data_IF_221099347747
#
_entry.id   IF_221099347747
#
_cell.length_a   1.000
_cell.length_b   1.000
_cell.length_c   1.000
_cell.angle_alpha   90.00
_cell.angle_beta   90.00
_cell.angle_gamma   90.00
#
_symmetry.space_group_name_H-M   'P 1'
#
loop_
_entity.id
_entity.type
_entity.pdbx_description
1 polymer ?
#
# COMPACT_ATOMS: atom_id res chain seq x y z
N UNK A 1 -17.50 54.24 54.51
CA UNK A 1 -16.26 54.91 54.19
C UNK A 1 -15.25 53.75 53.39
N UNK A 2 -15.02 53.51 52.47
CA UNK A 2 -14.46 52.06 52.42
C UNK A 2 -12.90 52.81 52.19
N UNK A 3 -11.44 52.02 52.73
CA UNK A 3 -10.45 52.64 52.63
C UNK A 3 -9.89 52.88 51.48
N UNK A 4 -9.11 54.20 51.24
CA UNK A 4 -8.22 54.47 49.91
C UNK A 4 -7.39 54.09 49.43
N UNK A 5 -7.00 52.56 50.39
CA UNK A 5 -5.27 52.05 50.26
C UNK A 5 -5.99 50.66 49.89
N UNK A 6 -6.99 50.33 49.63
CA UNK A 6 -7.28 49.28 48.82
C UNK A 6 -7.46 49.00 47.00
N UNK A 7 -8.15 50.43 47.03
CA UNK A 7 -7.81 50.72 45.64
C UNK A 7 -6.49 50.73 44.36
N UNK A 8 -5.77 51.43 44.99
CA UNK A 8 -4.77 50.73 43.71
C UNK A 8 -4.26 49.34 44.02
N UNK A 9 -4.37 48.50 44.85
CA UNK A 9 -3.91 47.00 44.74
C UNK A 9 -5.05 46.01 43.85
N UNK A 10 -6.50 47.01 43.92
CA UNK A 10 -7.33 46.58 42.88
C UNK A 10 -7.09 46.52 41.92
N UNK A 11 -6.57 47.36 41.50
CA UNK A 11 -5.87 47.81 39.65
C UNK A 11 -4.98 47.34 39.80
N UNK A 12 -3.81 47.23 40.86
CA UNK A 12 -2.78 46.35 40.16
C UNK A 12 -3.33 44.74 39.54
N UNK A 13 -3.74 44.57 40.44
CA UNK A 13 -4.46 42.69 40.41
C UNK A 13 -5.08 42.85 38.98
N UNK A 14 -6.13 43.66 38.56
CA UNK A 14 -6.76 43.42 37.07
C UNK A 14 -5.84 44.28 36.33
N UNK A 15 -4.76 45.01 36.48
CA UNK A 15 -3.82 45.32 34.65
C UNK A 15 -3.19 43.63 34.73
N UNK A 16 -2.35 42.88 35.80
CA UNK A 16 -1.83 41.59 35.67
C UNK A 16 -2.59 40.63 35.29
N UNK A 17 -3.83 40.60 35.28
CA UNK A 17 -5.13 39.63 35.09
C UNK A 17 -5.21 39.58 33.34
N UNK A 18 -5.51 40.92 33.28
CA UNK A 18 -5.73 41.82 31.43
C UNK A 18 -4.48 41.16 30.90
N UNK A 19 -3.56 41.53 31.22
CA UNK A 19 -2.06 41.04 30.72
C UNK A 19 -1.86 39.63 30.58
N UNK A 20 -1.91 39.00 31.62
CA UNK A 20 -1.70 37.14 31.59
C UNK A 20 -3.16 36.87 30.76
N UNK A 21 -4.24 37.31 30.09
CA UNK A 21 -5.10 37.11 29.54
C UNK A 21 -4.64 37.42 28.15
N UNK A 22 -4.46 38.94 28.17
CA UNK A 22 -3.99 39.23 26.21
C UNK A 22 -2.66 38.21 25.67
N UNK A 23 -1.53 37.48 26.80
CA UNK A 23 -0.75 36.74 26.88
C UNK A 23 -1.11 35.91 26.19
N UNK A 24 -2.28 35.01 27.36
CA UNK A 24 -2.71 33.78 27.13
C UNK A 24 -3.46 33.65 25.20
N UNK A 25 -4.09 34.96 25.13
CA UNK A 25 -5.12 34.87 23.62
C UNK A 25 -4.28 35.02 22.60
N UNK A 26 -2.88 35.55 22.87
CA UNK A 26 -2.31 35.49 21.66
C UNK A 26 -1.31 34.76 21.69
N UNK A 27 -1.37 33.58 22.64
CA UNK A 27 -0.19 32.31 22.20
C UNK A 27 -1.30 31.41 21.87
N UNK A 28 -2.35 31.71 22.17
CA UNK A 28 -3.64 30.68 21.58
C UNK A 28 -4.16 31.06 20.31
N UNK A 29 -4.01 32.42 19.88
CA UNK A 29 -4.45 32.12 18.41
C UNK A 29 -3.03 32.24 17.80
N UNK A 30 -2.10 32.45 18.20
CA UNK A 30 -0.85 32.08 17.53
C UNK A 30 -0.54 30.35 17.12
N UNK A 31 -1.04 29.78 18.47
CA UNK A 31 -0.90 28.34 18.14
C UNK A 31 -2.30 28.12 17.01
N UNK A 32 -3.40 28.28 17.43
CA UNK A 32 -4.57 28.08 16.10
C UNK A 32 -4.16 28.82 14.62
N UNK A 33 -3.45 29.66 14.33
CA UNK A 33 -2.56 29.84 13.01
C UNK A 33 -1.53 28.78 12.67
N UNK A 34 -0.94 28.40 13.56
CA UNK A 34 0.15 27.31 13.19
C UNK A 34 -0.51 26.45 13.24
N UNK A 35 -1.31 25.78 13.54
CA UNK A 35 -2.41 24.73 13.19
C UNK A 35 -3.09 24.49 12.26
N UNK A 36 -3.52 25.75 12.14
CA UNK A 36 -4.44 25.94 10.46
C UNK A 36 -3.35 25.75 9.36
N UNK A 37 -2.49 26.56 9.64
CA UNK A 37 -1.09 26.25 8.61
C UNK A 37 -0.63 25.14 8.06
N UNK A 38 -0.96 24.32 9.40
CA UNK A 38 -0.46 22.99 8.95
C UNK A 38 -1.07 21.82 8.31
N UNK A 39 -2.82 22.23 8.76
CA UNK A 39 -3.89 21.45 8.77
C UNK A 39 -4.26 22.05 7.07
N UNK A 40 -3.88 22.81 6.93
CA UNK A 40 -4.04 23.29 4.78
C UNK A 40 -2.67 23.09 4.46
N UNK A 41 -1.73 22.66 4.69
CA UNK A 41 -0.75 22.58 4.01
C UNK A 41 -0.80 21.86 2.93
N UNK A 42 -0.92 21.91 1.70
CA UNK A 42 -1.15 20.80 0.57
C UNK A 42 -0.25 19.62 0.51
N UNK A 43 -0.42 18.61 -0.14
CA UNK A 43 0.59 17.66 -0.37
C UNK A 43 1.36 18.31 -1.02
N UNK A 44 2.91 17.55 -0.79
CA UNK A 44 3.83 18.23 -1.22
C UNK A 44 3.46 17.61 -2.51
N UNK A 45 4.30 18.76 -3.47
CA UNK A 45 4.02 18.59 -5.16
C UNK A 45 5.87 17.86 -5.79
N UNK A 46 5.69 17.38 -6.55
CA UNK A 46 6.88 16.53 -6.70
C UNK A 46 7.41 16.99 -8.13
N UNK A 47 8.76 16.79 -9.03
CA UNK A 47 8.94 17.64 -10.17
C UNK A 47 9.44 15.46 -10.31
N UNK A 48 9.18 14.74 -9.88
CA UNK A 48 9.05 13.45 -10.50
C UNK A 48 10.48 12.79 -11.54
N UNK A 49 11.98 14.26 -11.28
CA UNK A 49 13.26 13.79 -11.59
C UNK A 49 13.92 13.67 -10.65
N UNK A 50 15.16 12.95 -11.20
CA UNK A 50 16.43 12.83 -10.26
C UNK A 50 15.94 12.81 -8.73
N UNK A 51 15.06 11.90 -8.50
CA UNK A 51 15.01 11.02 -7.21
C UNK A 51 13.86 12.19 -6.47
N UNK A 52 13.46 13.30 -7.08
CA UNK A 52 12.43 14.36 -6.49
C UNK A 52 10.67 13.14 -6.62
N UNK A 53 10.30 12.22 -6.02
CA UNK A 53 9.24 11.29 -6.22
C UNK A 53 8.56 11.33 -4.83
N UNK A 54 7.36 10.74 -4.91
CA UNK A 54 6.91 10.50 -3.65
C UNK A 54 7.27 8.75 -3.60
N UNK A 55 7.75 8.47 -2.13
CA UNK A 55 7.41 6.86 -1.71
C UNK A 55 6.68 5.86 -2.19
N UNK A 56 5.29 6.19 -1.69
CA UNK A 56 3.88 6.22 -1.70
C UNK A 56 3.02 6.32 -3.22
N UNK A 57 2.04 5.75 -2.98
CA UNK A 57 0.93 6.34 -4.15
C UNK A 57 0.26 7.70 -3.49
N UNK A 58 -0.42 8.86 -4.28
CA UNK A 58 -1.21 9.70 -3.80
C UNK A 58 -2.33 9.39 -3.31
N UNK A 59 -2.24 8.21 -2.16
CA UNK A 59 -3.79 7.45 -1.97
C UNK A 59 -3.72 7.33 -0.38
N UNK A 60 -4.52 7.81 0.32
CA UNK A 60 -4.72 7.41 2.10
C UNK A 60 -5.35 6.26 1.95
N UNK A 61 -4.57 5.12 2.28
CA UNK A 61 -4.96 3.56 2.52
C UNK A 61 -5.99 3.53 3.67
N UNK A 62 -7.01 3.19 3.64
CA UNK A 62 -7.43 2.42 4.84
C UNK A 62 -7.22 1.24 5.57
N UNK A 63 -7.57 1.40 6.46
CA UNK A 63 -6.70 0.24 7.25
C UNK A 63 -8.54 -0.89 7.41
N UNK A 64 -8.31 -2.12 7.39
CA UNK A 64 -9.34 -3.22 7.45
C UNK A 64 -9.08 -4.24 8.54
N UNK A 65 -9.60 -4.91 8.80
CA UNK A 65 -9.72 -6.26 9.41
C UNK A 65 -10.26 -7.43 8.44
N UNK A 66 -9.34 -8.24 8.11
CA UNK A 66 -9.59 -9.25 6.89
C UNK A 66 -8.98 -10.84 8.11
N UNK A 67 -10.02 -11.92 7.39
CA UNK A 67 -10.06 -12.95 8.10
C UNK A 67 -9.60 -13.82 6.63
N UNK A 68 -8.49 -14.61 6.19
CA UNK A 68 -7.86 -15.16 5.73
C UNK A 68 -8.81 -16.64 5.32
N UNK A 69 -9.19 -17.22 4.68
CA UNK A 69 -9.54 -18.91 4.54
C UNK A 69 -9.09 -19.53 3.50
N UNK A 70 -8.41 -20.94 3.50
CA UNK A 70 -8.07 -21.05 2.11
C UNK A 70 -9.15 -22.06 2.10
N UNK A 71 -9.65 -21.68 0.49
CA UNK A 71 -10.27 -22.33 0.17
C UNK A 71 -10.22 -23.46 -1.23
N UNK A 72 -10.18 -24.59 -1.30
CA UNK A 72 -9.54 -25.43 -2.25
C UNK A 72 -10.24 -25.55 -3.36
N UNK A 73 -11.23 -24.32 -3.97
CA UNK A 73 -11.68 -24.19 -5.02
C UNK A 73 -11.52 -22.98 -5.59
N UNK A 74 -10.32 -22.05 -5.19
CA UNK A 74 -10.43 -20.78 -5.55
C UNK A 74 -8.53 -20.62 -5.98
N UNK A 75 -8.00 -20.15 -6.32
CA UNK A 75 -6.44 -20.02 -6.62
C UNK A 75 -5.78 -21.25 -6.22
N UNK A 76 -6.59 -22.37 -7.15
CA UNK A 76 -5.16 -23.47 -7.46
C UNK A 76 -4.29 -23.61 -7.75
N UNK A 77 -3.08 -24.43 -7.92
CA UNK A 77 -2.09 -24.79 -8.23
C UNK A 77 -2.09 -24.66 -9.86
N UNK A 78 -3.10 -25.23 -10.51
CA UNK A 78 -2.78 -25.74 -11.64
C UNK A 78 -4.07 -25.62 -12.54
N UNK A 79 -3.87 -25.51 -14.29
CA UNK A 79 -5.49 -25.83 -15.02
C UNK A 79 -5.80 -24.21 -15.73
N UNK A 80 -6.79 -24.36 -16.19
CA UNK A 80 -7.44 -23.15 -16.52
C UNK A 80 -7.93 -22.25 -15.89
N UNK A 81 -8.74 -22.38 -14.65
CA UNK A 81 -9.28 -21.85 -13.51
C UNK A 81 -8.40 -20.91 -12.67
N UNK A 82 -7.38 -22.11 -12.43
CA UNK A 82 -5.97 -21.35 -11.70
C UNK A 82 -5.61 -19.88 -12.63
N UNK A 83 -5.37 -20.12 -13.38
CA UNK A 83 -4.32 -19.70 -14.06
C UNK A 83 -5.77 -18.28 -14.78
N UNK A 84 -6.71 -18.43 -14.88
CA UNK A 84 -7.31 -16.99 -14.49
C UNK A 84 -7.58 -16.36 -13.48
N UNK A 85 -7.60 -16.97 -12.32
CA UNK A 85 -7.94 -16.52 -10.65
C UNK A 85 -6.81 -15.53 -10.40
N UNK A 86 -5.42 -16.43 -11.05
CA UNK A 86 -4.12 -16.13 -10.36
C UNK A 86 -3.82 -14.63 -11.21
N UNK A 87 -4.19 -14.67 -13.16
CA UNK A 87 -3.58 -13.54 -13.65
C UNK A 87 -4.72 -12.32 -13.32
N UNK A 88 -5.70 -12.79 -12.74
CA UNK A 88 -7.21 -11.74 -12.63
C UNK A 88 -6.64 -10.76 -11.04
N UNK A 89 -5.79 -11.15 -10.42
CA UNK A 89 -5.73 -10.43 -9.42
C UNK A 89 -4.63 -9.14 -9.40
N UNK A 90 -4.50 -9.03 -10.62
CA UNK A 90 -3.56 -8.25 -11.38
C UNK A 90 -4.38 -7.00 -11.91
N UNK A 91 -4.02 -5.28 -11.19
CA UNK A 91 -5.21 -4.48 -11.44
C UNK A 91 -4.37 -4.51 -12.81
N UNK A 92 -5.30 -3.76 -14.13
CA UNK A 92 -5.05 -3.24 -15.00
C UNK A 92 -3.99 -2.16 -15.24
N UNK A 93 -3.17 -2.26 -16.26
CA UNK A 93 -1.41 -1.94 -16.32
C UNK A 93 -0.56 -2.81 -15.67
N UNK A 94 -1.03 -4.02 -15.42
CA UNK A 94 0.05 -4.78 -14.53
C UNK A 94 0.88 -4.52 -13.13
N UNK A 95 -0.23 -3.53 -12.66
CA UNK A 95 0.46 -3.17 -11.06
C UNK A 95 1.24 -2.23 -11.38
N UNK A 96 1.44 -1.53 -12.40
CA UNK A 96 2.30 -0.32 -12.74
C UNK A 96 0.58 0.62 -12.60
N UNK A 97 1.80 2.25 -12.28
CA UNK A 97 0.92 3.27 -12.52
C UNK A 97 1.75 4.63 -12.79
N UNK A 98 1.58 5.86 -13.94
CA UNK A 98 1.93 6.63 -14.68
C UNK A 98 1.70 7.77 -13.40
N UNK A 99 2.62 8.72 -13.44
CA UNK A 99 2.65 9.80 -12.02
C UNK A 99 3.33 10.90 -12.60
N UNK A 100 3.04 12.43 -12.55
CA UNK A 100 3.68 13.44 -12.82
C UNK A 100 3.54 13.60 -14.54
N UNK A 101 4.04 15.19 -14.15
CA UNK A 101 4.50 15.58 -15.67
C UNK A 101 6.08 15.17 -15.02
N UNK A 102 7.12 14.45 -15.89
CA UNK A 102 6.46 13.87 -17.40
C UNK A 102 6.12 12.54 -17.68
N UNK A 103 5.32 12.05 -16.85
CA UNK A 103 4.73 11.09 -16.67
C UNK A 103 5.25 9.37 -16.36
N UNK A 104 6.00 9.54 -15.37
CA UNK A 104 7.11 8.36 -15.00
C UNK A 104 5.97 7.33 -14.55
N UNK A 105 6.61 6.05 -15.38
CA UNK A 105 5.95 4.95 -14.41
C UNK A 105 6.66 4.31 -13.18
N UNK A 106 5.70 3.71 -12.32
CA UNK A 106 6.17 3.11 -11.12
C UNK A 106 5.38 1.96 -11.12
N UNK A 107 5.97 0.60 -10.53
CA UNK A 107 5.38 -0.23 -9.87
C UNK A 107 4.98 -0.16 -8.50
N UNK A 108 3.68 -0.57 -8.23
CA UNK A 108 3.50 -0.82 -6.84
C UNK A 108 3.75 -2.08 -6.57
N UNK A 109 4.21 -2.26 -5.08
CA UNK A 109 5.18 -2.95 -4.44
C UNK A 109 4.33 -3.87 -3.91
N UNK A 110 2.84 -3.99 -3.52
CA UNK A 110 2.26 -4.84 -3.38
C UNK A 110 2.04 -5.92 -4.23
N UNK A 111 2.01 -4.99 -5.64
CA UNK A 111 1.07 -6.31 -7.19
C UNK A 111 2.87 -6.92 -7.42
N UNK A 112 3.49 -5.82 -7.36
CA UNK A 112 4.67 -6.97 -7.60
C UNK A 112 4.71 -8.09 -6.95
N UNK A 113 4.99 -8.06 -5.63
CA UNK A 113 4.77 -8.98 -4.50
C UNK A 113 3.63 -9.87 -5.26
N UNK A 114 2.46 -9.85 -5.81
CA UNK A 114 2.06 -10.65 -5.99
C UNK A 114 2.02 -11.53 -7.72
N UNK A 115 3.01 -11.00 -8.29
CA UNK A 115 3.27 -10.90 -9.40
C UNK A 115 4.64 -12.24 -9.03
N UNK A 116 5.04 -11.65 -8.26
CA UNK A 116 6.72 -12.71 -7.50
C UNK A 116 5.70 -14.15 -7.24
N UNK A 117 4.63 -13.97 -6.22
CA UNK A 117 3.76 -15.01 -6.28
C UNK A 117 3.71 -16.13 -6.80
N UNK A 118 3.23 -15.61 -8.18
CA UNK A 118 2.32 -16.42 -9.50
C UNK A 118 3.30 -17.06 -10.39
N UNK A 119 4.70 -15.85 -10.48
CA UNK A 119 5.56 -16.65 -10.74
C UNK A 119 6.06 -17.82 -10.51
N UNK A 120 6.54 -18.07 -9.06
CA UNK A 120 6.84 -18.86 -8.14
C UNK A 120 5.89 -20.05 -8.11
N UNK A 121 4.68 -19.90 -8.06
CA UNK A 121 3.64 -20.94 -8.70
C UNK A 121 3.56 -21.36 -10.21
N UNK A 122 3.84 -21.15 -10.79
CA UNK A 122 4.20 -21.30 -12.36
C UNK A 122 5.37 -22.37 -12.55
N UNK A 123 6.82 -21.50 -11.86
CA UNK A 123 8.20 -22.47 -11.51
C UNK A 123 7.89 -23.88 -11.10
N UNK A 124 6.86 -23.92 -9.92
CA UNK A 124 6.61 -24.94 -9.52
C UNK A 124 5.77 -26.01 -10.06
N UNK A 125 4.82 -25.55 -11.13
CA UNK A 125 3.80 -26.28 -11.68
C UNK A 125 4.42 -26.74 -13.27
N UNK A 126 5.05 -25.60 -13.88
CA UNK A 126 5.71 -25.86 -15.02
C UNK A 126 7.27 -26.05 -15.29
N UNK A 127 7.58 -25.48 -14.38
CA UNK A 127 9.08 -26.03 -13.92
C UNK A 127 9.78 -24.76 -13.74
N UNK A 128 10.90 -24.49 -12.77
CA UNK A 128 12.06 -23.49 -13.23
C UNK A 128 12.54 -23.08 -14.56
N UNK A 129 12.65 -21.87 -15.42
CA UNK A 129 13.62 -21.70 -16.20
C UNK A 129 14.86 -21.07 -16.07
N UNK A 130 15.56 -21.88 -15.01
CA UNK A 130 16.62 -21.23 -14.74
C UNK A 130 17.17 -20.10 -14.61
N UNK A 131 16.42 -18.78 -14.79
CA UNK A 131 17.02 -17.64 -14.93
C UNK A 131 17.28 -17.21 -13.81
N UNK A 132 17.04 -17.88 -12.60
CA UNK A 132 17.31 -17.02 -11.62
C UNK A 132 16.23 -16.08 -10.91
N UNK A 133 15.12 -15.98 -11.66
CA UNK A 133 14.19 -14.80 -11.24
C UNK A 133 13.06 -15.34 -10.19
N UNK A 134 13.32 -16.73 -10.52
CA UNK A 134 12.79 -17.42 -8.77
C UNK A 134 12.83 -17.25 -7.80
N UNK A 135 14.80 -17.33 -7.57
CA UNK A 135 15.55 -16.89 -6.42
C UNK A 135 15.25 -14.89 -6.22
N UNK A 136 15.02 -14.18 -7.09
CA UNK A 136 14.72 -13.12 -6.99
C UNK A 136 13.35 -12.36 -6.58
N UNK A 137 12.20 -13.71 -7.13
CA UNK A 137 11.01 -13.26 -6.49
C UNK A 137 11.16 -13.70 -5.03
N UNK A 138 11.75 -14.96 -4.49
CA UNK A 138 12.29 -15.13 -2.86
C UNK A 138 12.38 -14.01 -2.13
N UNK A 139 13.63 -13.48 -3.07
CA UNK A 139 14.08 -12.76 -2.07
C UNK A 139 12.94 -11.34 -1.61
N UNK A 140 12.55 -10.93 -2.35
CA UNK A 140 11.53 -10.19 -2.99
C UNK A 140 10.44 -9.93 -2.09
N UNK A 141 9.67 -10.97 -1.97
CA UNK A 141 8.55 -11.56 -1.10
C UNK A 141 9.07 -11.37 0.67
N UNK A 142 10.52 -11.90 0.61
CA UNK A 142 10.89 -11.74 2.04
C UNK A 142 11.12 -10.59 2.39
N UNK A 143 11.82 -9.44 1.17
CA UNK A 143 11.10 -8.11 2.10
C UNK A 143 9.91 -7.43 1.91
N UNK A 144 9.12 -8.24 1.23
CA UNK A 144 7.55 -7.50 1.51
C UNK A 144 7.28 -8.12 3.09
N UNK A 145 7.52 -8.70 3.61
CA UNK A 145 7.24 -9.87 4.55
C UNK A 145 7.53 -9.50 5.81
N UNK A 146 8.66 -9.16 5.70
CA UNK A 146 10.02 -8.18 6.75
C UNK A 146 9.71 -6.92 7.15
N UNK A 147 8.97 -5.83 6.02
CA UNK A 147 8.14 -4.94 5.93
C UNK A 147 7.18 -4.67 6.33
N UNK A 148 6.06 -5.47 6.11
CA UNK A 148 4.98 -5.46 6.42
C UNK A 148 4.70 -6.20 8.18
N UNK A 149 5.78 -6.92 8.74
CA UNK A 149 5.89 -6.94 9.90
C UNK A 149 4.39 -7.60 10.87
N UNK A 150 3.85 -8.71 10.54
CA UNK A 150 2.26 -8.58 10.59
C UNK A 150 2.44 -9.07 11.76
N UNK A 151 2.04 -8.94 12.87
CA UNK A 151 2.36 -9.30 14.57
C UNK A 151 1.10 -10.05 14.93
N UNK A 152 0.01 -10.18 14.14
CA UNK A 152 -1.13 -11.22 13.96
C UNK A 152 -0.93 -12.67 14.86
N UNK A 153 -1.36 -12.78 15.92
CA UNK A 153 -1.26 -14.37 16.68
C UNK A 153 -2.07 -15.64 15.97
N UNK A 154 -1.44 -16.27 15.02
CA UNK A 154 -1.68 -17.62 14.86
C UNK A 154 -2.22 -18.80 15.51
N UNK A 155 -3.33 -19.77 15.58
CA UNK A 155 -3.72 -20.54 16.48
C UNK A 155 -2.62 -21.81 15.87
N UNK A 156 -2.33 -22.58 16.90
CA UNK A 156 -1.11 -23.70 16.37
C UNK A 156 -1.36 -25.10 14.89
N UNK A 157 -0.73 -25.53 14.51
CA UNK A 157 -1.26 -25.97 13.35
C UNK A 157 -1.93 -27.47 13.52
N UNK A 158 -2.75 -27.29 14.89
CA UNK A 158 -3.60 -28.45 14.82
C UNK A 158 -4.81 -28.54 13.90
N UNK A 159 -5.14 -27.51 12.97
CA UNK A 159 -6.13 -27.81 12.25
C UNK A 159 -6.08 -28.88 10.73
N UNK A 160 -4.75 -27.99 10.36
CA UNK A 160 -4.44 -28.85 8.77
C UNK A 160 -3.81 -30.07 9.45
N UNK A 161 -4.17 -31.29 9.02
CA UNK A 161 -4.05 -32.60 8.39
C UNK A 161 -3.48 -32.47 6.87
N UNK A 162 -2.03 -32.15 6.61
CA UNK A 162 -1.94 -32.27 5.37
C UNK A 162 -1.46 -34.22 4.87
N UNK A 163 -1.55 -34.34 3.63
CA UNK A 163 -1.57 -35.49 3.63
C UNK A 163 -0.25 -36.32 3.49
N UNK A 164 -0.36 -37.00 4.44
CA UNK A 164 0.64 -37.94 5.00
C UNK A 164 0.42 -37.39 6.77
N UNK A 165 -0.06 -36.93 7.26
CA UNK A 165 -0.24 -36.53 9.09
C UNK A 165 1.06 -35.76 9.47
N UNK A 166 1.43 -34.64 8.63
CA UNK A 166 2.27 -33.66 8.55
C UNK A 166 1.03 -32.21 9.38
N UNK A 167 1.37 -31.63 10.17
CA UNK A 167 0.59 -30.50 10.43
C UNK A 167 1.24 -28.87 10.45
N UNK A 168 0.35 -28.33 9.50
CA UNK A 168 0.65 -27.32 9.07
C UNK A 168 -0.41 -25.89 9.80
N UNK A 169 0.57 -25.11 10.23
CA UNK A 169 -0.19 -24.06 10.94
C UNK A 169 -0.78 -23.37 9.54
N UNK A 170 -1.52 -22.94 9.71
CA UNK A 170 -2.67 -22.33 8.80
C UNK A 170 -3.70 -21.03 8.71
N UNK A 171 -3.49 -20.20 9.87
CA UNK A 171 -4.05 -18.87 10.22
C UNK A 171 -5.28 -19.06 9.94
N UNK A 172 -5.86 -19.71 9.72
CA UNK A 172 -7.40 -20.24 9.43
C UNK A 172 -8.42 -19.28 10.62
N UNK A 173 -8.77 -18.53 10.31
CA UNK A 173 -9.91 -17.36 11.21
C UNK A 173 -8.94 -16.23 11.82
N UNK A 174 -7.97 -16.15 11.82
CA UNK A 174 -6.84 -14.97 12.58
C UNK A 174 -7.20 -14.17 11.44
N UNK A 175 -7.69 -12.71 12.33
CA UNK A 175 -8.16 -11.48 11.94
C UNK A 175 -6.73 -10.82 11.96
N UNK A 176 -6.74 -10.69 10.92
CA UNK A 176 -5.19 -9.52 10.28
C UNK A 176 -5.69 -8.07 10.46
N UNK A 177 -4.57 -7.00 10.72
CA UNK A 177 -5.45 -5.62 10.52
C UNK A 177 -4.39 -5.22 9.07
N UNK A 178 -5.16 -5.20 8.08
CA UNK A 178 -4.65 -5.15 6.82
C UNK A 178 -4.51 -3.45 6.18
N UNK A 179 -3.79 -3.33 5.19
CA UNK A 179 -3.97 -2.20 4.51
C UNK A 179 -5.34 -2.71 3.51
N UNK A 180 -6.10 -1.85 3.24
CA UNK A 180 -7.10 -2.19 1.96
C UNK A 180 -6.23 -2.18 0.88
N UNK A 181 -6.56 -3.53 -0.05
CA UNK A 181 -5.52 -4.14 -1.16
C UNK A 181 -6.83 -3.32 -2.51
N UNK A 182 -7.87 -3.61 -2.18
CA UNK A 182 -9.38 -3.25 -3.18
C UNK A 182 -9.16 -1.92 -3.37
N UNK A 183 -8.89 -0.57 -1.86
CA UNK A 183 -8.92 0.66 -2.41
C UNK A 183 -7.93 0.75 -3.45
N UNK A 184 -6.40 0.02 -2.75
CA UNK A 184 -5.74 -0.04 -3.82
C UNK A 184 -5.60 -0.03 -5.68
N UNK A 185 -6.21 -1.06 -5.38
CA UNK A 185 -6.83 -1.65 -6.83
C UNK A 185 -7.88 -0.87 -7.81
N UNK A 186 -8.67 0.06 -6.81
CA UNK A 186 -9.68 0.64 -7.22
C UNK A 186 -9.25 1.57 -8.07
N UNK A 187 -8.44 2.07 -6.83
CA UNK A 187 -7.60 3.51 -7.35
C UNK A 187 -6.80 3.41 -9.13
N UNK A 188 -5.82 2.61 -8.69
CA UNK A 188 -5.39 1.99 -9.79
C UNK A 188 -6.47 1.69 -11.29
N UNK A 189 -6.80 1.07 -11.40
CA UNK A 189 -8.04 0.92 -12.56
C UNK A 189 -9.16 2.29 -12.59
N UNK A 190 -8.87 3.36 -12.23
CA UNK A 190 -9.49 4.40 -12.09
C UNK A 190 -8.40 5.13 -13.08
N UNK A 191 -7.40 5.06 -12.51
CA UNK A 191 -6.23 6.14 -12.93
C UNK A 191 -5.81 5.08 -14.35
N UNK A 192 -6.21 3.62 -14.36
CA UNK A 192 -5.60 3.63 -15.75
C UNK A 192 -6.75 3.83 -16.82
N UNK A 193 -7.83 4.32 -16.92
CA UNK A 193 -8.95 4.76 -17.13
C UNK A 193 -8.49 6.01 -17.98
N UNK A 194 -7.69 6.62 -17.64
CA UNK A 194 -6.75 8.06 -17.73
C UNK A 194 -5.78 8.03 -18.62
N UNK A 195 -5.25 6.72 -18.87
CA UNK A 195 -3.76 6.74 -19.65
C UNK A 195 -3.67 7.11 -20.99
N UNK A 196 -3.22 7.51 -21.95
CA UNK A 196 -2.72 8.03 -23.56
C UNK A 196 -1.74 6.83 -23.87
N UNK A 197 -1.92 6.47 -25.30
CA UNK A 197 -1.11 6.04 -25.65
C UNK A 197 0.88 5.90 -25.42
N UNK A 198 1.42 7.31 -25.18
CA UNK A 198 2.53 7.26 -24.79
C UNK A 198 2.82 6.89 -23.42
N UNK A 199 1.73 7.03 -22.45
CA UNK A 199 1.60 6.47 -21.38
C UNK A 199 1.73 4.61 -21.30
N UNK A 200 1.14 4.27 -22.14
CA UNK A 200 0.58 2.85 -22.21
C UNK A 200 2.56 1.87 -22.66
N UNK A 201 2.97 2.76 -23.92
CA UNK A 201 4.44 2.17 -24.14
C UNK A 201 5.76 2.93 -23.06
N UNK A 202 5.28 3.98 -22.08
CA UNK A 202 6.25 3.70 -21.17
C UNK A 202 6.00 2.90 -20.21
N UNK A 203 5.12 2.27 -19.91
CA UNK A 203 5.17 1.18 -19.27
C UNK A 203 5.35 0.03 -19.26
N UNK A 204 5.20 -0.11 -20.70
CA UNK A 204 5.98 -1.53 -21.82
C UNK A 204 7.31 -1.20 -21.46
N UNK A 205 7.88 -0.53 -21.68
CA UNK A 205 9.40 0.10 -21.75
C UNK A 205 10.06 -0.55 -19.96
N UNK A 206 8.97 0.46 -19.33
CA UNK A 206 8.99 -0.07 -18.01
C UNK A 206 9.10 -1.25 -17.63
N UNK A 207 8.81 -1.90 -17.79
CA UNK A 207 8.27 -3.94 -17.72
C UNK A 207 9.20 -4.07 -18.24
N UNK A 208 9.65 -4.30 -19.44
CA UNK A 208 10.48 -5.08 -20.52
C UNK A 208 9.75 -6.25 -20.03
N UNK A 209 10.69 -6.77 -21.40
CA UNK A 209 10.26 -8.32 -21.99
C UNK A 209 9.67 -9.48 -20.98
N UNK A 210 9.37 -9.04 -19.08
CA UNK A 210 9.34 -9.97 -18.57
C UNK A 210 8.61 -9.41 -17.41
N UNK A 211 8.07 -7.90 -17.60
CA UNK A 211 7.40 -7.56 -16.60
C UNK A 211 6.13 -8.04 -16.57
N UNK A 212 5.54 -7.45 -15.28
CA UNK A 212 4.18 -6.72 -14.87
C UNK A 212 3.19 -6.99 -16.76
N UNK A 213 3.85 -6.48 -17.43
CA UNK A 213 2.62 -6.02 -18.15
C UNK A 213 2.43 -7.31 -19.35
N UNK A 214 3.45 -8.14 -19.20
CA UNK A 214 3.41 -9.79 -20.38
C UNK A 214 2.69 -10.60 -19.56
N UNK A 215 1.51 -10.61 -18.80
CA UNK A 215 0.26 -11.53 -18.33
C UNK A 215 -1.02 -11.25 -19.37
N UNK A 216 -0.95 -10.56 -20.04
CA UNK A 216 -1.84 -10.37 -20.86
C UNK A 216 -2.05 -11.36 -22.15
N UNK A 217 -0.70 -11.65 -22.66
CA UNK A 217 -0.84 -12.37 -23.95
C UNK A 217 -0.54 -14.25 -23.57
N UNK A 218 -1.47 -14.55 -23.48
CA UNK A 218 -2.12 -15.79 -23.53
C UNK A 218 -1.72 -16.65 -24.83
N UNK A 219 -1.21 -17.96 -24.36
CA UNK A 219 -0.36 -19.13 -25.17
C UNK A 219 -1.06 -18.97 -26.22
N UNK A 220 -0.66 -18.15 -27.12
CA UNK A 220 -1.09 -18.88 -28.64
C UNK A 220 0.12 -19.59 -28.82
N UNK A 221 0.37 -21.36 -29.00
CA UNK A 221 1.15 -21.95 -29.26
C UNK A 221 1.20 -22.90 -28.43
N UNK A 222 1.03 -23.56 -27.94
CA UNK A 222 0.75 -24.90 -27.27
C UNK A 222 -0.10 -25.80 -27.36
N UNK A 223 -0.43 -26.06 -29.02
CA UNK A 223 -1.22 -26.78 -29.60
C UNK A 223 -0.35 -27.71 -30.12
N UNK A 224 0.15 -28.85 -30.34
CA UNK A 224 0.79 -29.65 -30.70
C UNK A 224 1.22 -30.74 -29.55
#
# INVERSE_FOLDING_TARGET
MIPKSLAPHLRGLSCGLLAALSVSLVLNFGALLISLRILTRGTRDYTYLGGDRPRELPLKVRTIQAAFHDDASHYGMQGVPAWAEWSAMSPPGGGFVVLGEPHSAFGVSMWHQMHCLNHIRAALVDGDDGSGYTAHCFHYLRQGILCAADTTLEEDGSGLKLAKGDMGAIGRGAVHTCRDWRQVHDWMESRHGEWTPEMLEMVQEAGGRGGLGNMSMGREGHVA
#
